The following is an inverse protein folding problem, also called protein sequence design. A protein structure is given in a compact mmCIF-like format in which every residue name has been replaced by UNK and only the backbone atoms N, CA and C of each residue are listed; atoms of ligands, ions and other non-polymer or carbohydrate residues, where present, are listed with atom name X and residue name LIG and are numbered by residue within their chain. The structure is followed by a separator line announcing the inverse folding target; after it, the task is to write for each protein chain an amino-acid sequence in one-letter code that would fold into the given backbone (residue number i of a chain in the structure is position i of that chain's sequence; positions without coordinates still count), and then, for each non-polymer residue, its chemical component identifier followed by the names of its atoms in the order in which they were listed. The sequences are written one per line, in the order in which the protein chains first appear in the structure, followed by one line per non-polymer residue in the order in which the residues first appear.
data_IF_606690857693
#
_entry.id   IF_606690857693
#
_cell.length_a   1.000
_cell.length_b   1.000
_cell.length_c   1.000
_cell.angle_alpha   90.00
_cell.angle_beta   90.00
_cell.angle_gamma   90.00
#
_symmetry.space_group_name_H-M   'P 1'
#
loop_
_entity.id
_entity.type
_entity.pdbx_description
1 polymer ?
#
# COMPACT_ATOMS: atom_id res chain seq x y z
N UNK A 1 8.02 1.08 15.64
CA UNK A 1 7.86 2.26 15.89
C UNK A 1 7.56 3.57 14.43
N UNK A 2 8.31 3.19 13.10
CA UNK A 2 8.59 4.16 12.40
C UNK A 2 6.84 4.46 11.47
N UNK A 3 6.22 2.80 11.43
CA UNK A 3 5.53 3.08 10.50
C UNK A 3 3.91 3.49 11.58
N UNK A 4 4.05 3.43 12.73
CA UNK A 4 3.04 4.25 13.26
C UNK A 4 3.34 6.15 13.47
N UNK A 5 4.56 6.27 13.44
CA UNK A 5 4.92 7.78 13.45
C UNK A 5 4.58 8.21 11.99
N UNK A 6 4.25 7.83 11.10
CA UNK A 6 4.32 7.68 9.73
C UNK A 6 2.17 7.65 9.72
N UNK A 7 2.07 6.86 10.08
CA UNK A 7 0.32 6.59 10.54
C UNK A 7 -0.26 7.86 11.04
N UNK A 8 0.50 8.76 12.17
CA UNK A 8 -0.03 9.26 13.05
C UNK A 8 0.37 10.81 11.82
N UNK A 9 1.42 10.88 11.60
CA UNK A 9 1.44 12.39 10.70
C UNK A 9 0.33 12.03 9.36
N UNK A 10 0.56 10.90 8.62
CA UNK A 10 -0.72 10.91 7.44
C UNK A 10 -2.01 11.38 8.12
N UNK A 11 -2.23 10.89 9.30
CA UNK A 11 -3.40 11.52 9.84
C UNK A 11 -3.94 12.76 10.10
N UNK A 12 -2.75 13.30 11.08
CA UNK A 12 -2.87 14.45 11.25
C UNK A 12 -2.43 15.59 9.85
N UNK A 13 -1.96 14.91 8.90
CA UNK A 13 -2.08 16.08 7.48
C UNK A 13 -0.67 16.86 7.85
N UNK A 14 0.39 15.99 8.85
CA UNK A 14 1.70 16.73 9.35
C UNK A 14 2.69 16.23 8.12
N UNK A 15 2.25 16.73 6.80
CA UNK A 15 3.58 16.67 5.74
C UNK A 15 3.99 17.84 4.72
N UNK A 16 5.33 17.60 4.11
CA UNK A 16 5.87 18.58 3.69
C UNK A 16 4.69 18.54 2.63
N UNK A 17 4.20 19.31 1.68
CA UNK A 17 2.89 20.20 0.88
C UNK A 17 4.25 18.59 -0.65
N UNK A 18 5.31 18.83 -1.06
CA UNK A 18 5.59 17.89 -1.65
C UNK A 18 5.63 16.00 -1.64
N UNK A 19 5.57 15.90 -0.49
CA UNK A 19 5.47 14.13 -0.35
C UNK A 19 3.93 13.99 -0.37
N UNK A 20 4.19 13.19 -1.41
CA UNK A 20 2.66 12.21 -1.86
C UNK A 20 2.89 10.88 -1.22
N UNK A 21 1.68 10.08 -0.70
CA UNK A 21 1.85 8.79 0.18
C UNK A 21 1.53 8.39 -0.77
N UNK A 22 1.67 7.08 -1.21
CA UNK A 22 1.34 6.05 -2.29
C UNK A 22 -0.01 5.34 -1.82
N UNK A 23 -0.89 5.62 -2.92
CA UNK A 23 -2.25 5.72 -2.65
C UNK A 23 -2.49 4.01 -3.12
N UNK A 24 -3.96 3.58 -1.93
CA UNK A 24 -4.47 2.71 -1.91
C UNK A 24 -5.94 2.55 -1.65
N UNK A 25 -6.29 3.28 -2.40
CA UNK A 25 -7.35 3.69 -2.47
C UNK A 25 -8.38 2.80 -3.45
N UNK A 26 -8.03 2.76 -4.63
CA UNK A 26 -8.26 1.92 -5.72
C UNK A 26 -8.57 0.45 -4.84
N UNK A 27 -7.79 -0.26 -4.24
CA UNK A 27 -8.15 -1.47 -3.47
C UNK A 27 -8.88 -1.55 -2.47
N UNK A 28 -9.19 -0.34 -1.54
CA UNK A 28 -10.25 -0.13 -0.78
C UNK A 28 -11.53 0.19 -1.04
N UNK A 29 -11.78 0.95 -2.52
CA UNK A 29 -13.20 0.79 -3.18
C UNK A 29 -13.24 -0.09 -3.78
N UNK A 30 -12.88 -1.23 -4.30
CA UNK A 30 -12.74 -2.47 -5.12
C UNK A 30 -13.48 -3.89 -4.07
N UNK A 31 -12.57 -3.24 -2.41
CA UNK A 31 -13.05 -4.32 -1.50
C UNK A 31 -14.53 -4.11 -1.07
N UNK A 32 -14.78 -2.57 -0.91
CA UNK A 32 -15.74 -1.97 -0.30
C UNK A 32 -17.08 -2.69 -1.29
N UNK A 33 -16.74 -2.46 -2.70
CA UNK A 33 -17.61 -2.89 -3.42
C UNK A 33 -18.58 -3.99 -2.98
N UNK A 34 -17.69 -5.56 -3.11
CA UNK A 34 -17.34 -6.85 -2.85
C UNK A 34 -17.82 -7.07 -1.58
N UNK A 35 -18.44 -6.02 -0.41
CA UNK A 35 -18.88 -6.33 0.87
C UNK A 35 -20.26 -6.60 0.78
N UNK A 36 -21.02 -6.12 -0.07
CA UNK A 36 -22.63 -6.32 -0.28
C UNK A 36 -22.51 -7.57 -0.97
N UNK A 37 -21.63 -8.09 -1.89
CA UNK A 37 -21.64 -9.34 -2.43
C UNK A 37 -21.44 -10.17 -1.24
N UNK A 38 -20.38 -10.62 -0.47
CA UNK A 38 -19.90 -11.15 0.43
C UNK A 38 -20.73 -11.51 1.58
N UNK A 39 -21.83 -10.38 2.31
CA UNK A 39 -22.82 -10.61 3.17
C UNK A 39 -23.70 -11.39 2.81
N UNK A 40 -24.39 -10.81 1.27
CA UNK A 40 -25.33 -11.47 0.52
C UNK A 40 -24.62 -13.11 0.51
N UNK A 41 -23.93 -13.87 0.12
CA UNK A 41 -23.13 -15.40 -0.12
C UNK A 41 -23.26 -15.87 1.34
N UNK A 42 -22.56 -14.90 2.32
CA UNK A 42 -22.72 -15.50 3.86
C UNK A 42 -24.25 -16.28 4.13
N UNK A 43 -25.41 -15.20 3.89
CA UNK A 43 -26.64 -15.84 3.99
C UNK A 43 -27.50 -16.76 3.20
N UNK A 44 -26.64 -16.89 1.71
CA UNK A 44 -27.20 -17.75 1.04
C UNK A 44 -26.62 -19.13 1.06
N UNK A 45 -25.11 -19.12 1.92
CA UNK A 45 -24.75 -20.43 2.37
C UNK A 45 -25.52 -20.97 3.36
N UNK A 46 -25.96 -20.49 4.83
CA UNK A 46 -26.12 -20.80 5.48
C UNK A 46 -27.89 -21.12 5.32
N UNK A 47 -28.83 -20.49 4.23
CA UNK A 47 -30.00 -20.95 3.52
C UNK A 47 -29.75 -22.68 3.01
N UNK A 48 -28.42 -22.68 2.35
CA UNK A 48 -28.11 -23.89 1.32
C UNK A 48 -27.73 -24.56 2.33
N UNK A 49 -27.29 -24.58 3.51
CA UNK A 49 -26.66 -25.31 4.77
C UNK A 49 -27.79 -26.33 4.57
N UNK A 50 -29.00 -25.24 5.40
CA UNK A 50 -30.02 -25.67 5.98
C UNK A 50 -31.49 -26.20 4.70
N UNK A 51 -30.94 -25.89 3.38
CA UNK A 51 -31.50 -26.85 2.28
C UNK A 51 -31.20 -28.23 2.22
N UNK A 52 -29.68 -28.01 1.98
CA UNK A 52 -28.89 -29.53 1.89
C UNK A 52 -29.56 -30.51 2.99
N UNK A 53 -29.47 -30.00 4.68
CA UNK A 53 -29.49 -30.74 5.57
C UNK A 53 -31.26 -31.12 5.17
N UNK A 54 -32.73 -30.83 5.14
CA UNK A 54 -33.78 -30.62 4.64
C UNK A 54 -33.91 -31.62 3.36
N UNK A 55 -33.29 -31.53 2.33
CA UNK A 55 -33.51 -31.79 1.40
C UNK A 55 -33.19 -33.97 1.65
N UNK A 56 -31.68 -33.74 2.22
CA UNK A 56 -31.31 -35.55 2.40
C UNK A 56 -31.89 -35.74 3.52
N UNK A 57 -32.46 -35.38 4.49
CA UNK A 57 -33.56 -35.81 5.17
C UNK A 57 -35.04 -35.96 4.36
N UNK A 58 -35.54 -35.27 3.99
CA UNK A 58 -36.50 -35.81 2.95
C UNK A 58 -36.18 -37.01 2.26
N UNK A 59 -35.29 -36.76 1.29
CA UNK A 59 -34.99 -38.19 0.68
C UNK A 59 -34.67 -39.49 1.16
N UNK A 60 -33.79 -39.56 2.38
CA UNK A 60 -33.77 -40.71 3.71
C UNK A 60 -35.03 -40.78 3.65
N UNK A 61 -35.97 -40.04 4.61
CA UNK A 61 -37.33 -40.46 4.87
C UNK A 61 -37.83 -41.32 3.74
N UNK A 62 -38.02 -40.45 2.70
CA UNK A 62 -38.50 -41.39 1.62
C UNK A 62 -38.10 -42.54 1.35
N UNK A 63 -37.14 -42.59 1.28
CA UNK A 63 -36.51 -44.14 1.04
C UNK A 63 -36.73 -44.92 1.92
N UNK A 64 -36.89 -44.60 3.17
CA UNK A 64 -36.81 -45.21 4.09
C UNK A 64 -38.68 -45.87 3.81
N UNK A 65 -39.71 -44.53 3.49
CA UNK A 65 -41.32 -45.00 3.28
C UNK A 65 -40.93 -45.86 2.28
N UNK A 66 -40.68 -46.11 0.96
CA UNK A 66 -40.58 -47.07 -0.19
C UNK A 66 -39.82 -48.50 0.11
N UNK A 67 -39.10 -48.47 0.86
CA UNK A 67 -38.56 -49.64 1.80
C UNK A 67 -38.88 -50.04 2.80
N UNK A 68 -39.32 -49.71 3.91
CA UNK A 68 -39.77 -50.06 5.12
C UNK A 68 -41.69 -49.88 5.39
N UNK A 69 -42.16 -49.15 4.64
CA UNK A 69 -43.73 -49.00 4.84
C UNK A 69 -44.79 -50.27 4.40
N UNK A 70 -45.34 -50.95 5.74
CA UNK A 70 -46.07 -51.51 5.76
C UNK A 70 -47.22 -51.60 4.55
N UNK A 71 -46.88 -52.05 3.21
CA UNK A 71 -48.53 -51.53 2.20
C UNK A 71 -49.09 -52.30 2.83
N UNK A 72 -50.74 -51.73 2.55
CA UNK A 72 -52.01 -51.89 3.09
C UNK A 72 -52.40 -53.53 2.77
N UNK A 73 -52.65 -54.32 3.71
CA UNK A 73 -53.30 -56.00 2.97
C UNK A 73 -54.10 -55.98 1.98
N UNK A 74 -54.37 -55.12 1.77
CA UNK A 74 -55.28 -55.11 0.37
C UNK A 74 -54.32 -55.02 -1.02
N UNK A 75 -53.06 -54.60 -0.72
CA UNK A 75 -51.93 -54.75 -1.80
C UNK A 75 -51.13 -56.08 -1.76
N UNK A 76 -50.95 -57.08 -0.48
CA UNK A 76 -50.13 -57.85 -0.02
C UNK A 76 -51.01 -59.42 -0.57
N UNK A 77 -52.09 -59.51 -1.62
CA UNK A 77 -52.75 -60.53 -1.68
C UNK A 77 -51.93 -61.67 -2.18
N UNK A 78 -51.41 -62.67 -1.42
CA UNK A 78 -50.27 -63.65 -1.16
C UNK A 78 -51.64 -65.10 -1.61
N UNK A 79 -52.52 -64.86 -1.29
CA UNK A 79 -53.56 -66.02 -1.88
C UNK A 79 -54.74 -66.30 -2.69
N UNK A 80 -54.07 -66.63 -3.85
CA UNK A 80 -55.14 -67.13 -4.54
C UNK A 80 -56.79 -66.95 -4.63
N UNK A 81 -57.30 -67.44 -3.03
CA UNK A 81 -58.86 -67.86 -2.36
C UNK A 81 -59.10 -66.72 -2.00
N UNK A 82 -58.49 -65.44 -1.62
CA UNK A 82 -58.60 -64.57 -1.40
C UNK A 82 -59.30 -63.14 -2.35
N UNK A 83 -59.81 -63.57 -3.45
CA UNK A 83 -60.41 -62.25 -4.45
C UNK A 83 -61.44 -62.14 -4.47
N UNK A 84 -61.33 -61.18 -3.23
CA UNK A 84 -62.77 -60.18 -3.28
C UNK A 84 -62.62 -59.20 -4.46
N UNK A 85 -63.88 -59.18 -5.51
CA UNK A 85 -63.84 -58.76 -6.79
C UNK A 85 -62.51 -57.84 -7.50
N UNK A 86 -62.08 -58.76 -8.39
CA UNK A 86 -60.95 -58.56 -9.43
C UNK A 86 -60.78 -56.85 -10.00
N UNK A 87 -60.65 -55.97 -9.35
CA UNK A 87 -59.93 -54.92 -9.72
C UNK A 87 -59.05 -55.20 -10.84
N UNK A 88 -59.17 -54.94 -11.77
CA UNK A 88 -58.56 -55.59 -13.42
C UNK A 88 -57.02 -55.10 -12.88
N UNK A 89 -55.93 -56.29 -12.62
CA UNK A 89 -54.68 -55.68 -12.37
C UNK A 89 -54.44 -54.78 -13.15
N UNK A 90 -53.81 -53.81 -12.12
CA UNK A 90 -53.40 -52.52 -12.71
C UNK A 90 -51.43 -52.70 -12.77
N UNK A 91 -51.79 -54.28 -13.60
CA UNK A 91 -50.21 -54.05 -14.02
C UNK A 91 -49.33 -52.95 -14.52
N UNK A 92 -48.64 -52.40 -13.69
CA UNK A 92 -47.82 -50.63 -14.61
C UNK A 92 -47.51 -51.00 -15.95
N UNK A 93 -47.77 -50.25 -16.60
CA UNK A 93 -47.21 -50.16 -18.32
C UNK A 93 -45.86 -51.00 -18.52
N UNK A 94 -45.25 -51.78 -19.36
CA UNK A 94 -44.17 -52.90 -19.02
C UNK A 94 -43.30 -51.69 -18.91
N UNK A 95 -42.82 -50.52 -19.42
CA UNK A 95 -41.69 -49.49 -19.30
C UNK A 95 -41.75 -48.85 -18.32
N UNK A 96 -42.49 -49.39 -16.90
CA UNK A 96 -42.69 -48.63 -15.58
C UNK A 96 -42.41 -49.72 -14.26
N UNK A 97 -41.68 -51.25 -15.20
CA UNK A 97 -42.26 -52.02 -14.02
C UNK A 97 -40.88 -52.03 -13.56
N UNK A 98 -40.20 -51.97 -13.90
CA UNK A 98 -38.53 -51.47 -13.01
C UNK A 98 -38.46 -50.88 -12.16
N UNK A 99 -39.95 -49.72 -12.01
CA UNK A 99 -38.98 -48.68 -10.61
C UNK A 99 -40.34 -49.43 -9.83
N UNK A 100 -40.88 -50.81 -9.44
CA UNK A 100 -41.04 -51.44 -8.67
C UNK A 100 -40.59 -52.23 -8.03
N UNK A 101 -39.43 -52.37 -8.39
CA UNK A 101 -38.51 -53.62 -8.48
C UNK A 101 -37.45 -53.01 -7.03
N UNK A 102 -38.04 -54.01 -5.74
CA UNK A 102 -37.74 -54.04 -4.20
C UNK A 102 -35.71 -53.28 -4.56
N UNK A 103 -35.61 -53.86 -4.81
CA UNK A 103 -33.65 -53.92 -4.87
C UNK A 103 -33.19 -52.78 -5.13
N UNK A 104 -33.99 -52.13 -6.77
CA UNK A 104 -33.54 -51.13 -7.35
C UNK A 104 -34.00 -49.99 -6.06
N UNK A 105 -35.49 -49.76 -5.64
CA UNK A 105 -36.05 -49.66 -4.56
C UNK A 105 -34.93 -48.90 -4.01
N UNK A 106 -34.25 -49.73 -2.77
CA UNK A 106 -33.46 -50.17 -1.90
C UNK A 106 -32.45 -49.04 -2.11
N UNK A 107 -31.38 -49.92 -3.24
CA UNK A 107 -30.30 -48.97 -3.98
C UNK A 107 -30.32 -47.70 -4.27
N UNK A 108 -31.69 -47.24 -4.64
CA UNK A 108 -32.07 -45.50 -4.77
C UNK A 108 -32.60 -45.03 -3.64
N UNK A 109 -32.82 -45.55 -2.80
CA UNK A 109 -33.21 -44.79 -1.55
C UNK A 109 -31.84 -44.96 -0.71
N UNK A 110 -30.81 -45.62 -0.67
CA UNK A 110 -29.42 -45.55 -0.25
C UNK A 110 -28.45 -44.37 -0.79
N UNK A 111 -28.61 -44.68 -2.52
CA UNK A 111 -27.79 -43.89 -2.81
C UNK A 111 -28.00 -42.43 -2.60
N UNK A 112 -29.17 -42.19 -3.38
CA UNK A 112 -29.74 -40.76 -3.83
C UNK A 112 -29.23 -40.20 -2.66
N UNK A 113 -29.81 -39.98 -1.39
CA UNK A 113 -29.26 -38.60 -0.61
C UNK A 113 -28.07 -38.64 -0.60
N UNK A 114 -27.24 -39.23 -0.23
CA UNK A 114 -25.98 -39.09 -0.36
C UNK A 114 -25.35 -38.34 -1.88
N UNK A 115 -25.52 -38.61 -3.00
CA UNK A 115 -24.96 -38.20 -4.21
C UNK A 115 -25.88 -37.06 -4.50
N UNK A 116 -27.26 -36.48 -3.77
CA UNK A 116 -27.19 -35.55 -3.87
C UNK A 116 -26.81 -34.22 -3.32
N UNK A 117 -26.42 -34.63 -2.03
CA UNK A 117 -25.78 -33.92 -1.29
C UNK A 117 -24.51 -33.86 -1.28
N UNK A 118 -24.01 -34.55 -1.65
CA UNK A 118 -22.23 -34.26 -2.87
C UNK A 118 -22.14 -33.33 -3.76
N UNK A 119 -23.63 -33.80 -4.84
CA UNK A 119 -24.00 -32.79 -5.64
C UNK A 119 -23.77 -31.23 -5.31
N UNK A 120 -24.84 -31.25 -4.57
CA UNK A 120 -24.40 -29.26 -3.67
C UNK A 120 -23.53 -29.22 -3.59
N UNK A 121 -22.49 -30.22 -2.31
CA UNK A 121 -21.34 -29.97 -1.86
C UNK A 121 -20.11 -29.05 -3.25
N UNK A 122 -20.44 -29.89 -4.15
CA UNK A 122 -19.32 -29.47 -5.21
C UNK A 122 -19.99 -28.59 -6.50
N UNK A 123 -20.89 -28.34 -6.69
CA UNK A 123 -20.98 -27.94 -7.57
C UNK A 123 -21.96 -26.23 -6.85
N UNK A 124 -22.59 -26.04 -6.07
CA UNK A 124 -22.80 -24.94 -5.10
C UNK A 124 -21.98 -24.65 -4.09
N UNK A 125 -21.64 -25.58 -2.58
CA UNK A 125 -20.85 -24.36 -1.88
C UNK A 125 -20.08 -24.38 -1.83
N UNK A 126 -19.07 -25.21 -2.73
CA UNK A 126 -17.46 -25.01 -2.97
C UNK A 126 -17.18 -23.96 -3.74
N UNK A 127 -17.48 -23.45 -4.74
CA UNK A 127 -17.58 -22.33 -5.40
C UNK A 127 -17.92 -20.99 -4.66
N UNK A 128 -19.17 -21.25 -3.42
CA UNK A 128 -19.19 -20.23 -2.69
C UNK A 128 -17.93 -20.01 -1.79
N UNK A 129 -17.34 -20.92 -0.88
CA UNK A 129 -16.83 -21.39 -0.02
C UNK A 129 -15.69 -20.43 -0.43
N UNK A 130 -14.78 -21.04 -2.39
CA UNK A 130 -13.68 -20.62 -2.51
C UNK A 130 -13.69 -18.93 -2.52
N UNK A 131 -15.02 -18.17 -3.18
CA UNK A 131 -14.98 -16.75 -3.52
C UNK A 131 -14.91 -16.13 -1.86
N UNK A 132 -15.76 -16.64 -0.56
CA UNK A 132 -15.88 -16.02 0.40
C UNK A 132 -13.88 -16.43 0.93
N UNK A 133 -13.35 -17.71 0.83
CA UNK A 133 -11.92 -17.85 1.18
C UNK A 133 -11.29 -16.34 0.21
N UNK A 134 -10.95 -16.31 -0.98
CA UNK A 134 -10.75 -15.27 -1.50
C UNK A 134 -10.73 -14.22 -1.47
N UNK A 135 -12.02 -13.99 -0.68
CA UNK A 135 -12.47 -12.02 -0.07
C UNK A 135 -11.89 -11.62 0.98
N UNK A 136 -11.45 -12.98 1.77
CA UNK A 136 -11.15 -12.64 3.54
C UNK A 136 -9.25 -12.99 3.40
N UNK A 137 -9.00 -13.48 2.06
CA UNK A 137 -7.53 -13.38 1.82
C UNK A 137 -7.49 -11.89 0.91
N UNK A 138 -8.29 -11.49 0.63
CA UNK A 138 -8.09 -10.30 -0.33
C UNK A 138 -7.55 -8.83 1.13
N UNK A 139 -8.83 -9.14 1.98
CA UNK A 139 -8.36 -8.03 3.29
C UNK A 139 -7.48 -8.27 3.80
N UNK A 140 -7.07 -9.49 4.29
CA UNK A 140 -5.27 -9.62 5.04
C UNK A 140 -4.47 -9.56 3.96
N UNK A 141 -4.55 -9.57 3.33
CA UNK A 141 -3.05 -9.05 2.21
C UNK A 141 -3.65 -7.34 2.17
N UNK A 142 -4.52 -6.54 1.73
CA UNK A 142 -4.58 -5.07 1.66
C UNK A 142 -4.37 -4.41 3.00
N UNK A 143 -4.66 -5.44 4.11
CA UNK A 143 -4.42 -5.06 5.54
C UNK A 143 -2.73 -4.75 5.93
N UNK A 144 -2.12 -6.33 5.33
CA UNK A 144 -0.37 -6.14 5.42
C UNK A 144 -0.18 -5.51 4.13
N UNK A 145 -0.46 -4.91 3.01
CA UNK A 145 -0.23 -3.59 1.89
C UNK A 145 0.27 -2.72 2.47
N UNK A 146 -1.00 -2.37 3.50
CA UNK A 146 -1.58 -1.09 3.90
C UNK A 146 0.15 -0.81 5.32
N UNK A 147 0.25 -1.94 5.51
CA UNK A 147 1.26 -1.85 6.88
C UNK A 147 2.90 -2.01 6.10
N UNK A 148 3.30 -2.47 4.90
CA UNK A 148 4.19 -2.26 4.24
C UNK A 148 4.02 -1.07 3.30
N UNK A 149 3.49 -0.30 2.99
CA UNK A 149 3.17 1.01 2.87
C UNK A 149 3.77 2.08 3.52
N UNK A 150 2.67 2.09 5.07
CA UNK A 150 3.76 2.68 5.78
C UNK A 150 5.32 2.72 6.10
N UNK A 151 5.48 1.74 5.79
CA UNK A 151 7.17 1.50 6.11
C UNK A 151 7.62 2.51 4.88
N UNK A 152 7.81 1.78 3.86
CA UNK A 152 8.05 2.11 2.47
C UNK A 152 8.03 4.16 2.21
N UNK A 153 6.92 4.43 2.89
CA UNK A 153 6.38 5.70 2.54
C UNK A 153 7.50 6.40 3.40
N UNK A 154 7.49 5.93 5.01
CA UNK A 154 8.22 6.50 5.92
C UNK A 154 9.95 6.20 5.71
N UNK A 155 10.33 5.67 4.76
CA UNK A 155 11.65 5.75 4.11
C UNK A 155 11.76 6.19 2.86
N UNK A 156 11.23 6.59 2.11
CA UNK A 156 10.88 7.59 1.34
C UNK A 156 10.95 8.80 1.46
N UNK A 157 10.87 9.39 2.81
CA UNK A 157 10.47 10.61 3.70
C UNK A 157 11.89 10.94 4.30
N UNK A 158 12.17 9.52 4.47
CA UNK A 158 13.83 10.04 5.22
C UNK A 158 14.73 9.98 4.29
N UNK A 159 14.52 9.88 2.73
CA UNK A 159 15.27 9.84 1.63
C UNK A 159 15.30 11.31 1.49
N UNK A 160 13.86 11.83 1.07
CA UNK A 160 13.75 13.32 0.56
C UNK A 160 14.37 14.06 1.68
N UNK A 161 13.77 13.84 3.21
CA UNK A 161 14.16 14.58 4.15
C UNK A 161 16.21 14.56 3.77
N UNK A 162 16.91 14.16 3.71
CA UNK A 162 18.42 13.67 3.65
C UNK A 162 18.60 14.41 2.32
N UNK A 163 17.84 14.04 1.24
CA UNK A 163 18.16 15.02 -0.21
C UNK A 163 17.82 16.57 -0.01
N UNK A 164 16.59 17.10 0.73
CA UNK A 164 16.83 18.16 1.14
C UNK A 164 17.31 18.77 2.11
N UNK A 165 17.80 18.30 3.36
CA UNK A 165 19.02 19.30 4.17
C UNK A 165 20.12 18.96 3.29
N UNK A 166 20.81 18.03 2.60
CA UNK A 166 21.76 18.23 1.62
C UNK A 166 21.61 19.45 0.78
N UNK A 167 20.57 19.88 0.06
CA UNK A 167 20.39 20.84 -0.71
C UNK A 167 20.37 22.03 0.17
N UNK A 168 19.91 21.78 0.94
CA UNK A 168 19.44 23.49 2.20
C UNK A 168 20.93 23.84 2.66
N UNK A 169 22.01 22.75 2.69
CA UNK A 169 23.51 22.99 2.84
C UNK A 169 24.23 23.57 1.76
N UNK A 170 23.66 23.02 0.94
CA UNK A 170 24.72 23.31 -0.24
C UNK A 170 23.93 24.92 -0.71
N UNK A 171 22.71 25.56 -0.27
CA UNK A 171 22.16 26.47 -0.83
C UNK A 171 22.50 27.47 0.34
N UNK A 172 23.02 27.30 1.31
CA UNK A 172 23.39 28.04 2.13
C UNK A 172 24.77 28.31 2.73
N UNK A 173 25.65 26.97 1.87
CA UNK A 173 27.40 27.23 1.47
C UNK A 173 27.23 27.70 0.29
N UNK A 174 26.02 28.47 -0.67
CA UNK A 174 26.50 29.27 -1.53
C UNK A 174 26.11 30.45 -1.55
N UNK A 175 24.85 30.99 -0.67
CA UNK A 175 24.81 32.11 -0.06
C UNK A 175 25.87 32.84 1.00
N UNK A 176 26.13 32.15 1.78
CA UNK A 176 27.60 32.48 2.89
C UNK A 176 28.89 32.67 1.22
N UNK A 177 28.79 32.20 0.58
CA UNK A 177 29.82 32.16 0.02
C UNK A 177 29.59 33.74 -1.07
N UNK A 178 28.57 34.27 -1.70
CA UNK A 178 28.34 35.19 -2.07
C UNK A 178 28.39 36.16 -1.41
N UNK A 179 28.03 36.28 0.21
CA UNK A 179 28.61 37.09 1.28
C UNK A 179 30.12 37.66 1.41
N UNK A 180 30.35 36.24 1.15
CA UNK A 180 32.30 36.89 1.21
C UNK A 180 32.47 37.33 0.28
N UNK A 181 32.18 36.82 -1.30
CA UNK A 181 32.71 37.46 -1.99
C UNK A 181 32.04 39.43 -2.23
N UNK A 182 31.14 39.70 -1.68
CA UNK A 182 30.50 40.97 -1.26
C UNK A 182 31.34 41.46 -0.50
N UNK A 183 31.71 40.92 0.68
CA UNK A 183 32.73 41.84 1.56
C UNK A 183 34.20 42.16 0.82
N UNK A 184 34.48 41.21 0.25
CA UNK A 184 35.74 41.28 -0.14
C UNK A 184 35.92 42.24 -1.42
N UNK A 185 34.64 42.62 -2.24
CA UNK A 185 34.92 43.47 -2.91
C UNK A 185 34.58 44.68 -2.88
N UNK A 186 33.82 45.19 -1.50
CA UNK A 186 33.76 46.21 -0.64
C UNK A 186 35.32 46.76 0.22
N UNK A 187 36.04 45.59 0.31
CA UNK A 187 37.53 45.79 0.78
C UNK A 187 38.31 46.22 0.34
N UNK A 188 38.35 45.88 -1.28
CA UNK A 188 38.79 46.10 -2.19
C UNK A 188 38.36 47.60 -2.77
N UNK A 189 37.05 47.85 -2.93
CA UNK A 189 36.87 48.88 -3.14
C UNK A 189 37.33 50.56 -1.99
N UNK A 190 37.45 49.82 -0.95
CA UNK A 190 37.62 50.73 0.36
C UNK A 190 38.91 51.31 0.15
N UNK A 191 39.88 49.98 0.11
CA UNK A 191 41.62 50.26 -0.30
C UNK A 191 42.24 50.87 -1.56
N UNK A 192 40.78 50.97 -2.29
CA UNK A 192 41.22 52.03 -3.68
C UNK A 192 40.56 53.96 -3.40
N UNK A 193 39.98 53.36 -2.58
CA UNK A 193 39.58 54.80 -2.01
C UNK A 193 40.54 55.94 -0.87
N UNK A 194 41.58 54.74 -0.22
CA UNK A 194 42.41 55.57 0.47
C UNK A 194 43.73 55.77 -0.32
N UNK A 195 43.78 55.64 -1.84
CA UNK A 195 44.80 55.90 -2.26
C UNK A 195 44.62 57.54 -3.38
N UNK A 196 43.57 58.16 -2.99
CA UNK A 196 43.33 59.11 -3.75
C UNK A 196 43.62 60.16 -2.87
N UNK A 197 44.60 61.08 -2.18
CA UNK A 197 44.42 62.25 -1.89
C UNK A 197 45.92 62.86 -2.53
N UNK A 198 45.63 63.33 -3.87
CA UNK A 198 45.93 64.89 -3.94
C UNK A 198 45.39 65.44 -4.92
N UNK A 199 44.90 66.61 -5.03
CA UNK A 199 44.65 67.81 -5.86
C UNK A 199 43.04 68.40 -6.46
N UNK A 200 42.77 69.20 -6.11
CA UNK A 200 41.07 69.83 -6.46
C UNK A 200 41.55 70.65 -7.14
N UNK A 201 40.19 71.23 -8.00
CA UNK A 201 39.28 72.20 -7.81
C UNK A 201 38.48 72.17 -8.64
N UNK A 202 37.43 73.14 -8.17
CA UNK A 202 36.47 73.83 -7.99
C UNK A 202 35.07 74.04 -9.43
N UNK A 203 34.26 74.27 -8.99
CA UNK A 203 33.29 75.24 -9.92
C UNK A 203 32.20 74.59 -10.67
N UNK A 204 30.08 74.98 -10.69
CA UNK A 204 29.51 74.48 -10.76
C UNK A 204 29.14 75.38 -12.22
N UNK A 205 28.22 75.48 -13.43
CA UNK A 205 26.58 75.22 -12.32
C UNK A 205 25.38 74.59 -13.34
N UNK A 206 24.36 74.20 -12.82
CA UNK A 206 23.15 74.63 -13.51
C UNK A 206 22.47 73.95 -14.69
N UNK A 207 21.32 73.05 -14.99
CA UNK A 207 19.82 73.68 -14.79
C UNK A 207 18.90 72.16 -15.01
N UNK A 208 17.66 72.29 -14.38
CA UNK A 208 16.27 71.85 -14.23
C UNK A 208 15.99 70.26 -14.64
N UNK A 209 14.93 70.00 -13.62
CA UNK A 209 13.16 69.84 -13.93
C UNK A 209 13.45 68.33 -15.05
N UNK A 210 12.59 67.88 -14.69
CA UNK A 210 11.22 67.28 -13.83
C UNK A 210 10.66 65.81 -14.13
N UNK A 211 9.75 65.10 -13.28
CA UNK A 211 8.48 65.00 -14.21
C UNK A 211 8.69 62.84 -14.12
N UNK A 212 8.10 62.57 -12.68
CA UNK A 212 7.06 61.10 -12.00
C UNK A 212 6.40 60.77 -13.10
N UNK A 213 5.78 59.69 -12.98
CA UNK A 213 5.30 59.37 -12.00
C UNK A 213 4.98 57.40 -11.86
N UNK A 214 4.71 56.85 -11.31
CA UNK A 214 4.52 56.55 -9.69
C UNK A 214 5.03 54.79 -9.52
N UNK A 215 4.74 54.62 -8.17
CA UNK A 215 4.65 53.50 -7.36
C UNK A 215 4.34 52.98 -6.37
N UNK A 216 3.46 52.10 -6.79
CA UNK A 216 2.72 51.99 -5.14
C UNK A 216 2.08 50.21 -5.67
N UNK A 217 1.88 49.30 -4.68
CA UNK A 217 2.99 49.02 -3.52
C UNK A 217 2.87 47.09 -3.17
N UNK A 218 3.50 46.62 -2.44
CA UNK A 218 3.28 45.73 -1.21
C UNK A 218 2.32 45.78 -0.37
N UNK A 219 1.39 44.86 -0.04
CA UNK A 219 0.84 44.62 1.55
C UNK A 219 0.68 43.49 1.96
N UNK A 220 1.84 43.27 2.77
CA UNK A 220 1.25 43.21 4.14
C UNK A 220 1.86 41.86 4.80
N UNK A 221 2.29 42.13 6.10
CA UNK A 221 1.44 40.65 6.73
C UNK A 221 2.88 40.30 7.95
N UNK A 222 3.58 41.00 8.49
CA UNK A 222 3.27 40.92 10.38
C UNK A 222 4.08 39.02 11.20
N UNK A 223 4.83 38.84 11.64
CA UNK A 223 5.13 38.91 12.94
C UNK A 223 6.49 39.46 13.66
N UNK A 224 6.38 39.39 14.93
CA UNK A 224 7.46 40.17 15.75
C UNK A 224 8.49 39.54 16.54
N UNK A 225 9.50 39.23 17.16
CA UNK A 225 10.65 38.33 17.53
C UNK A 225 10.21 37.33 18.77
N UNK A 226 11.08 36.59 18.77
CA UNK A 226 11.54 35.78 20.26
C UNK A 226 13.06 35.42 19.87
N UNK A 227 13.77 36.32 20.68
CA UNK A 227 15.02 35.20 21.08
C UNK A 227 14.68 34.85 23.11
N UNK A 228 15.36 34.33 23.39
CA UNK A 228 16.82 34.35 24.33
C UNK A 228 17.72 33.56 24.04
N UNK A 229 19.21 33.78 24.06
CA UNK A 229 20.27 33.73 25.37
C UNK A 229 20.53 32.13 24.65
N UNK A 230 21.99 32.29 24.95
CA UNK A 230 22.74 30.59 25.21
C UNK A 230 23.81 31.36 24.54
N UNK A 231 24.94 31.33 25.92
CA UNK A 231 26.29 31.89 25.84
C UNK A 231 27.02 30.33 25.62
N UNK A 232 28.27 30.47 25.11
CA UNK A 232 29.39 29.45 25.24
C UNK A 232 30.31 30.62 24.46
N UNK A 233 31.54 31.10 25.33
CA UNK A 233 32.46 31.17 25.02
C UNK A 233 33.50 29.96 25.32
N UNK A 234 34.47 30.29 24.31
CA UNK A 234 35.69 29.50 24.43
C UNK A 234 36.72 30.07 22.97
N UNK A 235 37.73 30.72 23.14
CA UNK A 235 39.18 31.63 23.80
C UNK A 235 40.02 31.91 23.19
N UNK A 236 40.80 33.12 23.40
CA UNK A 236 42.10 32.82 22.76
C UNK A 236 42.79 33.41 21.38
N UNK A 237 43.21 34.56 21.29
CA UNK A 237 44.82 35.17 21.29
C UNK A 237 44.72 36.29 20.64
N UNK A 238 45.01 37.48 21.43
CA UNK A 238 45.84 38.29 21.22
C UNK A 238 46.65 38.44 19.85
N UNK A 239 47.00 39.58 19.04
CA UNK A 239 48.33 39.76 18.06
C UNK A 239 49.17 40.82 18.23
N UNK A 240 50.08 40.39 18.84
CA UNK A 240 51.23 41.03 19.35
C UNK A 240 51.63 41.61 17.47
N UNK A 241 51.95 43.46 17.93
CA UNK A 241 52.20 44.24 16.96
C UNK A 241 53.40 43.71 15.77
N UNK A 242 53.50 43.69 14.58
CA UNK A 242 54.69 43.62 14.00
C UNK A 242 54.63 45.08 12.79
N UNK A 243 55.32 46.15 12.95
CA UNK A 243 55.14 47.24 12.13
C UNK A 243 56.72 46.30 11.19
N UNK A 244 56.15 45.97 9.94
CA UNK A 244 57.26 46.03 8.75
C UNK A 244 56.81 46.31 7.63
N UNK A 245 57.26 47.26 6.92
CA UNK A 245 57.25 48.63 5.56
C UNK A 245 57.00 47.68 4.50
N UNK A 246 55.94 48.60 3.54
CA UNK A 246 55.92 48.59 2.54
C UNK A 246 56.70 47.69 1.38
N UNK A 247 56.42 46.63 0.42
CA UNK A 247 56.97 46.82 -0.42
C UNK A 247 55.58 46.00 -0.97
N UNK A 248 54.51 46.88 -2.50
CA UNK A 248 53.53 46.22 -2.64
C UNK A 248 54.30 45.66 -3.92
N UNK A 249 53.91 44.40 -3.84
CA UNK A 249 54.00 43.30 -5.54
C UNK A 249 52.69 43.03 -5.85
N UNK A 250 51.82 43.77 -6.93
CA UNK A 250 50.31 43.77 -7.33
C UNK A 250 50.10 42.62 -7.85
N UNK A 251 50.97 41.24 -7.93
CA UNK A 251 50.85 39.71 -9.01
C UNK A 251 50.63 39.14 -7.49
N UNK A 252 50.53 39.22 -6.24
CA UNK A 252 50.19 37.58 -5.45
C UNK A 252 49.18 38.11 -4.95
N UNK A 253 48.09 38.36 -5.34
CA UNK A 253 46.52 38.01 -5.12
C UNK A 253 46.07 36.77 -6.20
N UNK A 254 46.43 36.42 -7.36
CA UNK A 254 45.39 35.84 -8.57
C UNK A 254 46.34 34.28 -7.86
N UNK A 255 47.10 34.00 -6.87
CA UNK A 255 47.25 32.63 -6.32
C UNK A 255 47.20 32.41 -5.18
N UNK A 256 47.05 33.28 -4.25
CA UNK A 256 45.88 32.24 -3.21
C UNK A 256 44.77 32.91 -3.47
N UNK A 257 44.14 33.63 -4.30
CA UNK A 257 42.60 33.70 -4.92
C UNK A 257 42.44 32.01 -5.67
N UNK A 258 43.46 31.45 -6.81
CA UNK A 258 43.26 30.61 -7.47
C UNK A 258 43.54 29.18 -6.40
N UNK A 259 44.05 29.25 -5.37
CA UNK A 259 44.43 28.21 -4.20
C UNK A 259 42.67 28.28 -3.27
N UNK A 260 42.30 29.25 -2.88
CA UNK A 260 40.89 29.52 -2.33
C UNK A 260 39.75 28.78 -3.41
N UNK A 261 39.61 29.35 -4.44
CA UNK A 261 39.17 28.82 -5.58
C UNK A 261 39.01 26.87 -5.67
N UNK A 262 40.53 26.59 -5.75
CA UNK A 262 40.71 24.93 -5.55
C UNK A 262 40.38 23.80 -4.76
N UNK A 263 40.46 25.13 -3.04
CA UNK A 263 39.66 24.32 -2.20
C UNK A 263 38.50 24.26 -1.79
N UNK A 264 37.66 25.47 -2.52
CA UNK A 264 36.45 25.81 -2.55
C UNK A 264 35.94 24.44 -3.54
N UNK A 265 36.03 24.22 -4.14
CA UNK A 265 35.78 23.61 -5.53
C UNK A 265 36.00 21.97 -5.34
N UNK A 266 37.04 21.93 -4.22
CA UNK A 266 37.50 20.42 -3.76
C UNK A 266 36.59 19.83 -2.65
N UNK A 267 36.15 21.08 -1.60
CA UNK A 267 35.26 20.52 -0.86
C UNK A 267 33.73 20.74 -1.51
N UNK A 268 33.48 21.38 -2.70
CA UNK A 268 32.18 21.18 -3.42
C UNK A 268 32.21 19.81 -4.07
N UNK A 269 32.99 19.08 -4.51
CA UNK A 269 33.08 17.94 -5.28
C UNK A 269 32.97 16.79 -4.02
N UNK A 270 33.65 17.08 -3.10
CA UNK A 270 33.73 16.01 -2.00
C UNK A 270 32.05 16.23 -1.18
N UNK A 271 31.62 17.47 -0.94
CA UNK A 271 29.87 17.00 -0.92
C UNK A 271 29.33 16.75 -1.57
N UNK A 272 29.32 17.07 -2.80
CA UNK A 272 28.80 16.06 -3.86
C UNK A 272 28.51 14.57 -3.71
N UNK A 273 29.60 14.10 -4.00
CA UNK A 273 30.33 12.75 -3.80
C UNK A 273 29.52 12.01 -2.72
N UNK A 274 29.79 12.81 -1.10
CA UNK A 274 29.02 12.10 0.16
C UNK A 274 27.60 12.46 0.09
N UNK A 275 27.04 13.26 -0.70
CA UNK A 275 25.56 13.46 -0.56
C UNK A 275 24.97 11.95 -1.76
N UNK A 276 25.65 12.17 -2.80
CA UNK A 276 25.36 10.78 -3.60
C UNK A 276 25.81 10.06 -3.29
N UNK A 277 26.56 9.35 -2.57
CA UNK A 277 27.04 8.34 -1.37
C UNK A 277 25.68 7.97 -0.64
N UNK A 278 25.49 8.68 0.24
CA UNK A 278 23.98 8.49 0.79
C UNK A 278 23.05 8.31 0.58
N UNK A 279 22.69 8.95 -0.92
CA UNK A 279 21.52 8.76 -1.52
C UNK A 279 21.46 7.38 -2.22
N UNK A 280 22.61 6.94 -2.67
CA UNK A 280 22.75 5.33 -3.24
C UNK A 280 22.39 4.34 -2.58
N UNK A 281 22.99 5.00 -1.00
CA UNK A 281 23.11 4.00 0.14
C UNK A 281 21.44 3.90 0.39
N UNK A 282 21.11 4.74 0.70
CA UNK A 282 19.18 4.95 1.07
C UNK A 282 18.51 3.95 -0.28
N UNK A 283 18.84 4.72 -1.51
CA UNK A 283 18.10 3.55 -2.90
C UNK A 283 18.49 2.79 -2.51
N UNK A 284 19.75 1.84 -2.40
CA UNK A 284 19.69 0.09 -2.01
C UNK A 284 19.15 -0.16 -0.97
N UNK A 285 18.70 0.56 0.06
CA UNK A 285 17.91 -0.28 0.86
C UNK A 285 16.68 0.09 0.31
N UNK A 286 16.15 1.03 0.24
CA UNK A 286 14.86 1.44 -0.69
C UNK A 286 14.07 0.23 -1.74
N UNK A 287 15.22 -0.10 -2.61
CA UNK A 287 15.00 -1.01 -3.44
C UNK A 287 14.20 -2.04 -3.54
N UNK A 288 14.81 -3.01 -2.07
CA UNK A 288 13.93 -4.37 -2.21
C UNK A 288 12.78 -4.01 -1.58
N UNK A 289 12.25 -3.11 -0.62
CA UNK A 289 11.20 -2.76 -0.07
C UNK A 289 10.32 -2.30 -1.08
N UNK A 290 10.48 -1.73 -2.22
CA UNK A 290 9.71 -1.30 -3.51
C UNK A 290 9.32 -2.85 -4.31
N UNK A 291 10.67 -3.76 -4.68
CA UNK A 291 10.17 -4.81 -4.88
C UNK A 291 9.21 -5.63 -4.44
N UNK A 292 9.56 -5.51 -3.29
CA UNK A 292 8.60 -6.66 -1.91
C UNK A 292 7.54 -6.18 -2.02
N UNK A 293 6.84 -4.77 -1.91
CA UNK A 293 5.44 -4.01 -2.31
C UNK A 293 5.12 -4.26 -3.66
N UNK A 294 5.74 -4.42 -5.07
CA UNK A 294 5.15 -4.78 -6.03
C UNK A 294 4.65 -6.02 -6.27
N UNK A 295 5.32 -6.91 -5.66
CA UNK A 295 4.80 -8.47 -5.47
C UNK A 295 3.94 -8.69 -4.97
N UNK A 296 3.39 -7.88 -3.99
CA UNK A 296 2.42 -7.95 -2.99
C UNK A 296 1.31 -7.53 -3.58
N UNK A 297 1.30 -6.56 -4.13
CA UNK A 297 0.56 -5.42 -4.81
C UNK A 297 -0.15 -6.52 -6.09
N UNK A 298 0.76 -7.06 -7.06
CA UNK A 298 0.69 -7.86 -7.90
C UNK A 298 -0.32 -9.19 -7.20
N UNK A 299 -0.29 -9.38 -6.43
CA UNK A 299 -0.90 -11.00 -6.00
C UNK A 299 -2.21 -10.47 -5.44
N UNK A 300 -2.41 -9.40 -4.56
CA UNK A 300 -4.05 -8.58 -4.63
C UNK A 300 -4.35 -8.24 -5.68
N UNK A 301 -3.96 -8.08 -6.89
CA UNK A 301 -4.50 -7.77 -8.15
C UNK A 301 -4.94 -9.37 -8.57
N UNK A 302 -4.31 -10.25 -8.63
CA UNK A 302 -4.26 -11.34 -9.46
C UNK A 302 -5.60 -11.88 -8.73
N UNK A 303 -5.79 -11.65 -7.35
CA UNK A 303 -6.78 -12.11 -6.89
C UNK A 303 -8.23 -11.53 -6.82
N UNK A 304 -8.00 -10.09 -7.20
CA UNK A 304 -9.34 -9.60 -7.24
C UNK A 304 -9.92 -9.27 -9.06
N UNK A 305 -8.64 -9.92 -9.87
CA UNK A 305 -8.89 -10.20 -10.87
C UNK A 305 -9.66 -11.54 -11.37
N UNK A 306 -9.29 -12.37 -10.86
CA UNK A 306 -9.44 -13.79 -10.63
C UNK A 306 -10.82 -13.85 -10.36
N UNK A 307 -11.77 -13.15 -9.38
CA UNK A 307 -13.32 -12.70 -9.06
C UNK A 307 -14.11 -12.49 -10.12
N UNK A 308 -13.34 -11.22 -10.85
CA UNK A 308 -13.91 -10.80 -12.00
C UNK A 308 -14.32 -11.82 -13.08
N UNK A 309 -13.61 -12.58 -13.35
CA UNK A 309 -13.54 -13.41 -14.18
C UNK A 309 -14.46 -14.44 -13.87
N UNK A 310 -14.64 -15.35 -12.74
CA UNK A 310 -15.20 -16.35 -11.93
C UNK A 310 -16.57 -15.56 -12.02
N UNK A 311 -17.32 -14.33 -12.05
CA UNK A 311 -18.12 -14.23 -12.00
C UNK A 311 -18.82 -14.07 -13.32
N UNK A 312 -18.41 -14.58 -14.12
CA UNK A 312 -18.69 -14.36 -15.79
C UNK A 312 -18.83 -16.32 -16.72
N UNK A 313 -18.49 -17.01 -15.58
CA UNK A 313 -18.04 -18.25 -15.80
C UNK A 313 -17.19 -19.84 -14.72
N UNK A 314 -18.22 -20.54 -14.78
CA UNK A 314 -16.99 -21.56 -13.93
C UNK A 314 -16.48 -22.04 -15.21
N UNK A 315 -14.91 -21.51 -14.92
CA UNK A 315 -14.25 -22.47 -16.07
C UNK A 315 -13.88 -23.70 -15.99
N UNK A 316 -14.67 -24.42 -16.97
CA UNK A 316 -14.11 -26.14 -17.67
C UNK A 316 -13.32 -25.99 -18.09
N UNK A 317 -11.98 -26.35 -16.86
CA UNK A 317 -10.19 -26.91 -16.89
C UNK A 317 -9.64 -25.78 -16.63
N UNK A 318 -9.97 -24.50 -15.98
CA UNK A 318 -9.16 -23.74 -15.65
C UNK A 318 -8.81 -23.07 -14.09
N UNK A 319 -8.78 -24.35 -13.25
CA UNK A 319 -8.65 -24.27 -11.81
C UNK A 319 -7.21 -23.51 -12.10
N UNK A 320 -6.83 -22.34 -11.57
CA UNK A 320 -5.54 -22.29 -11.52
C UNK A 320 -5.18 -23.16 -10.29
N UNK A 321 -4.07 -23.59 -10.44
CA UNK A 321 -2.93 -24.49 -9.77
C UNK A 321 -3.26 -23.45 -8.50
N UNK A 322 -4.05 -23.40 -7.41
CA UNK A 322 -3.93 -23.23 -5.81
C UNK A 322 -2.61 -23.46 -5.43
N UNK A 323 -1.77 -22.57 -5.09
CA UNK A 323 -0.89 -23.42 -4.06
C UNK A 323 -0.97 -24.45 -3.16
N UNK A 324 -1.17 -25.67 -3.43
CA UNK A 324 -1.81 -26.86 -2.36
C UNK A 324 -1.60 -26.44 -0.48
N UNK A 325 -0.21 -25.57 -0.61
CA UNK A 325 -0.02 -24.80 0.81
C UNK A 325 -0.78 -23.62 1.22
N UNK A 326 -1.28 -23.27 0.22
CA UNK A 326 -2.78 -22.45 0.82
C UNK A 326 -3.94 -23.44 1.76
N UNK A 327 -4.06 -24.65 1.39
CA UNK A 327 -5.25 -25.10 2.32
C UNK A 327 -4.01 -26.51 3.49
N UNK A 328 -3.08 -26.02 3.26
CA UNK A 328 -2.93 -26.31 4.76
C UNK A 328 -2.93 -25.35 6.01
N UNK A 329 -4.26 -25.44 6.04
CA UNK A 329 -5.15 -25.17 7.47
C UNK A 329 -4.74 -25.97 8.48
N UNK A 330 -3.43 -25.73 8.75
CA UNK A 330 -3.51 -26.50 10.41
C UNK A 330 -4.25 -27.76 11.10
N UNK A 331 -4.33 -28.73 10.25
CA UNK A 331 -4.67 -29.49 11.27
C UNK A 331 -3.53 -30.21 11.97
N UNK A 332 -3.20 -29.41 12.97
CA UNK A 332 -2.35 -29.49 14.21
C UNK A 332 -2.64 -29.76 15.59
N UNK A 333 -3.17 -30.86 16.01
CA UNK A 333 -3.52 -31.54 17.13
C UNK A 333 -4.98 -30.50 17.52
N UNK A 334 -6.18 -31.44 17.02
CA UNK A 334 -7.24 -31.32 18.05
C UNK A 334 -7.33 -32.24 19.58
N UNK A 335 -7.08 -32.11 20.30
CA UNK A 335 -6.61 -33.15 21.70
C UNK A 335 -8.08 -32.66 22.09
N UNK A 336 -8.76 -33.94 22.22
CA UNK A 336 -10.71 -34.06 22.42
C UNK A 336 -10.22 -33.85 24.16
N UNK A 337 -11.28 -32.71 24.59
CA UNK A 337 -11.08 -32.72 26.07
C UNK A 337 -12.08 -33.95 26.13
N UNK A 338 -11.60 -34.81 27.00
CA UNK A 338 -13.23 -36.22 27.73
C UNK A 338 -13.21 -34.82 28.72
N UNK A 339 -14.70 -34.69 28.44
CA UNK A 339 -15.73 -34.29 29.69
C UNK A 339 -16.92 -34.42 29.28
#
# INVERSE_FOLDING_TARGET
MQALAERARQGLGIGSASFEPTCLDRYHKSLASCEAAAGWLLRYKGQLDAFRENGAGFLSATGKLITDCPMPEEFTQDSETQRVEALPPLTPPEAHRRLFDLDLQAALAEQVPGSFSAGLDREVALPINMWLHAFRSAKERLLSLERRRLVVDAQRRQVERRAARARGHFTKEADARADLDVTQKDQDAASATESEDDEAPADAPAHATSDQPPSIPDTAGTKEPFAPAGAAAVGGAAPVGGAGGHASHPFAGGRVQRRAERVIEKHRRRGVKELQAACERANRKLAPLISDFEVEEERLQAILKWRGASALAPPEGLLPEFPAQLLEVRGAKGGAPAF
#
